data_IF_523847243688
#
_entry.id   IF_523847243688
#
_cell.length_a   1.000
_cell.length_b   1.000
_cell.length_c   1.000
_cell.angle_alpha   90.00
_cell.angle_beta   90.00
_cell.angle_gamma   90.00
#
_symmetry.space_group_name_H-M   'P 1'
#
loop_
_entity.id
_entity.type
_entity.pdbx_description
1 polymer ?
#
# COMPACT_ATOMS: atom_id res chain seq x y z
N UNK A 1 27.64 5.75 -21.67
CA UNK A 1 28.58 5.38 -20.66
C UNK A 1 27.50 4.73 -19.60
N UNK A 2 27.83 3.61 -18.89
CA UNK A 2 27.11 3.47 -17.35
C UNK A 2 27.24 4.03 -16.58
N UNK A 3 26.20 4.56 -15.51
CA UNK A 3 26.36 4.99 -14.60
C UNK A 3 26.63 3.55 -13.55
N UNK A 4 27.95 3.64 -12.72
CA UNK A 4 27.24 3.30 -11.34
C UNK A 4 26.16 3.34 -10.77
N UNK A 5 25.65 2.87 -9.33
CA UNK A 5 24.66 3.02 -8.75
C UNK A 5 24.85 4.32 -7.80
N UNK A 6 26.16 4.93 -7.26
CA UNK A 6 26.33 6.45 -6.78
C UNK A 6 25.72 7.74 -7.72
N UNK A 7 26.68 7.50 -8.71
CA UNK A 7 26.36 8.43 -10.30
C UNK A 7 24.87 8.36 -10.47
N UNK A 8 24.42 7.08 -10.44
CA UNK A 8 22.68 7.20 -10.85
C UNK A 8 22.13 8.06 -10.20
N UNK A 9 22.20 7.69 -8.66
CA UNK A 9 21.60 8.67 -7.44
C UNK A 9 21.47 10.16 -7.64
N UNK A 10 23.29 10.58 -7.72
CA UNK A 10 23.74 11.63 -8.05
C UNK A 10 23.13 12.24 -9.12
N UNK A 11 22.62 11.65 -10.35
CA UNK A 11 22.08 12.17 -11.31
C UNK A 11 20.55 12.30 -11.40
N UNK A 12 19.97 11.78 -9.89
CA UNK A 12 18.76 11.57 -10.14
C UNK A 12 17.62 11.05 -10.93
N UNK A 13 18.43 9.86 -11.64
CA UNK A 13 18.09 8.47 -12.11
C UNK A 13 17.88 7.78 -11.66
N UNK A 14 18.09 7.14 -10.41
CA UNK A 14 17.55 6.33 -9.92
C UNK A 14 15.95 6.13 -9.45
N UNK A 15 15.14 5.09 -9.39
CA UNK A 15 14.24 4.70 -9.36
C UNK A 15 13.35 4.22 -8.42
N UNK A 16 12.18 4.42 -7.68
CA UNK A 16 12.28 3.95 -6.52
C UNK A 16 10.81 3.37 -6.62
N UNK A 17 10.33 1.94 -5.87
CA UNK A 17 9.73 1.59 -5.89
C UNK A 17 9.15 0.95 -4.42
N UNK A 18 7.85 0.83 -4.20
CA UNK A 18 7.51 1.07 -2.85
C UNK A 18 6.23 -0.09 -2.88
N UNK A 19 6.44 -1.02 -1.89
CA UNK A 19 4.90 -2.06 -1.78
C UNK A 19 4.48 -1.77 -0.43
N UNK A 20 3.49 -1.61 -0.54
CA UNK A 20 2.67 -1.77 0.74
C UNK A 20 1.72 -3.26 0.84
N UNK A 21 2.89 -4.17 1.66
CA UNK A 21 2.59 -5.31 1.86
C UNK A 21 1.97 -5.62 2.95
N UNK A 22 1.13 -7.11 3.15
CA UNK A 22 0.21 -7.34 4.48
C UNK A 22 0.99 -6.90 5.65
N UNK A 23 2.65 -7.32 6.07
CA UNK A 23 3.11 -7.54 7.19
C UNK A 23 4.64 -6.63 6.99
N UNK A 24 4.80 -6.24 5.52
CA UNK A 24 5.85 -5.03 5.74
C UNK A 24 5.26 -4.06 4.27
N UNK A 25 5.84 -2.72 4.72
CA UNK A 25 6.12 -1.93 3.84
C UNK A 25 7.62 -2.16 3.46
N UNK A 26 7.97 -2.26 1.71
CA UNK A 26 9.03 -2.18 1.88
C UNK A 26 9.54 -1.10 0.89
N UNK A 27 10.53 -0.50 0.21
CA UNK A 27 11.09 0.34 -0.41
C UNK A 27 12.26 -0.20 -1.19
N UNK A 28 12.23 -0.38 -2.78
CA UNK A 28 13.20 -0.65 -3.47
C UNK A 28 14.02 0.65 -3.84
N UNK A 29 15.52 1.16 -3.88
CA UNK A 29 15.44 2.01 -4.95
C UNK A 29 16.31 1.17 -5.99
N UNK A 30 15.94 1.67 -7.59
CA UNK A 30 16.84 0.54 -8.43
C UNK A 30 17.46 1.24 -9.61
N UNK A 31 18.40 1.24 -10.22
CA UNK A 31 19.38 1.73 -11.26
C UNK A 31 18.11 1.82 -12.57
N UNK A 32 18.48 2.19 -13.80
CA UNK A 32 17.80 1.94 -15.09
C UNK A 32 18.03 0.87 -15.76
N UNK A 33 18.36 -0.40 -15.35
CA UNK A 33 18.80 -1.63 -15.82
C UNK A 33 18.15 -2.85 -14.75
N UNK A 34 16.98 -1.88 -13.67
CA UNK A 34 15.95 -2.09 -13.14
C UNK A 34 17.45 -3.67 -12.08
N UNK A 35 18.31 -2.81 -11.39
CA UNK A 35 19.37 -3.36 -10.54
C UNK A 35 19.21 -2.93 -9.08
N UNK A 36 18.65 -3.53 -8.01
CA UNK A 36 18.86 -3.10 -7.02
C UNK A 36 19.98 -2.28 -6.49
N UNK A 37 20.00 -1.23 -6.28
CA UNK A 37 21.06 -0.11 -5.63
C UNK A 37 20.90 -0.38 -3.98
N UNK A 38 19.60 0.16 -3.77
CA UNK A 38 19.57 0.10 -2.05
C UNK A 38 17.94 -0.46 -1.98
N UNK A 39 17.65 -0.79 -0.13
CA UNK A 39 16.38 -1.25 0.11
C UNK A 39 16.46 -0.43 1.45
N UNK A 40 14.73 -0.11 1.58
CA UNK A 40 14.15 -0.49 2.87
C UNK A 40 13.00 -0.45 3.73
N UNK A 41 12.84 -1.25 4.76
CA UNK A 41 11.69 -1.96 5.11
C UNK A 41 11.05 -0.98 6.47
N UNK A 42 9.66 -1.71 6.55
CA UNK A 42 9.08 -0.83 7.63
C UNK A 42 8.21 -2.23 8.25
N UNK A 43 7.81 -2.92 9.43
CA UNK A 43 7.52 -4.16 9.62
C UNK A 43 5.90 -3.38 10.44
N UNK A 44 4.67 -3.89 10.01
CA UNK A 44 3.55 -3.64 10.29
C UNK A 44 2.66 -4.99 10.33
N UNK A 45 1.81 -4.55 11.20
CA UNK A 45 0.62 -5.97 11.45
C UNK A 45 -0.93 -5.31 11.44
N UNK A 46 -1.93 -5.94 10.76
CA UNK A 46 -3.30 -5.65 11.13
C UNK A 46 -3.41 -5.61 12.25
N UNK A 47 -4.98 -4.94 12.48
CA UNK A 47 -5.30 -4.73 13.71
C UNK A 47 -6.86 -5.18 13.65
N UNK A 48 -6.97 -6.08 15.01
CA UNK A 48 -8.28 -5.88 15.28
C UNK A 48 -9.09 -5.07 15.97
N UNK A 49 -9.73 -4.06 15.61
CA UNK A 49 -10.72 -2.75 16.08
C UNK A 49 -12.32 -3.35 16.10
N UNK A 50 -12.66 -3.48 17.06
CA UNK A 50 -14.31 -3.29 17.11
C UNK A 50 -15.05 -4.13 16.17
N UNK A 51 -14.00 -5.58 16.12
CA UNK A 51 -14.67 -6.84 15.19
C UNK A 51 -14.06 -6.59 13.48
N UNK A 52 -13.35 -5.44 12.81
CA UNK A 52 -12.78 -5.19 12.00
C UNK A 52 -10.98 -5.17 11.68
N UNK A 53 -10.98 -6.25 11.01
CA UNK A 53 -9.44 -6.54 10.34
C UNK A 53 -8.97 -4.51 9.46
N UNK A 54 -8.27 -3.93 10.72
CA UNK A 54 -7.64 -2.72 9.64
C UNK A 54 -6.32 -2.55 9.79
N UNK A 55 -5.93 -1.06 9.24
CA UNK A 55 -4.84 -0.36 9.69
C UNK A 55 -4.85 1.06 9.35
N UNK A 56 -4.67 1.69 11.04
CA UNK A 56 -4.91 3.13 10.79
C UNK A 56 -4.50 4.18 10.20
N UNK A 57 -4.65 5.25 9.38
CA UNK A 57 -4.37 6.40 8.48
C UNK A 57 -3.06 6.42 8.70
N UNK A 58 -3.04 6.84 10.55
CA UNK A 58 -1.87 7.51 10.90
C UNK A 58 -0.72 6.22 10.75
N UNK A 59 -0.52 4.71 11.33
CA UNK A 59 -0.02 3.93 10.93
C UNK A 59 0.53 3.60 9.10
N UNK A 60 -0.34 3.85 8.26
CA UNK A 60 0.30 3.47 7.13
C UNK A 60 1.19 4.79 6.87
N UNK A 61 0.80 6.12 7.06
CA UNK A 61 1.66 7.51 6.77
C UNK A 61 3.07 6.63 7.90
N UNK A 62 3.16 6.93 8.86
CA UNK A 62 4.08 6.54 9.64
C UNK A 62 5.32 5.26 9.12
N UNK A 63 4.36 4.16 8.95
CA UNK A 63 5.16 3.27 8.20
C UNK A 63 6.15 3.26 7.04
N UNK A 64 4.98 4.62 6.00
CA UNK A 64 5.65 4.27 4.79
C UNK A 64 6.94 5.88 5.15
N UNK A 65 7.03 6.50 5.72
CA UNK A 65 8.08 6.94 6.44
C UNK A 65 8.90 6.22 6.61
N UNK A 66 8.36 5.60 7.79
CA UNK A 66 10.12 4.71 8.04
C UNK A 66 10.47 4.09 7.16
N UNK A 67 9.32 3.33 6.23
CA UNK A 67 10.49 2.91 5.46
C UNK A 67 11.28 3.29 4.51
N UNK A 68 10.94 4.77 4.29
CA UNK A 68 12.11 5.71 2.98
C UNK A 68 12.97 6.10 3.65
N UNK A 69 12.53 6.54 5.31
CA UNK A 69 13.90 6.86 6.04
C UNK A 69 14.82 5.60 6.59
N UNK A 70 14.70 4.37 6.62
CA UNK A 70 15.58 2.97 6.05
C UNK A 70 16.40 2.99 5.41
N UNK A 71 15.76 3.37 4.39
CA UNK A 71 16.10 3.47 2.78
C UNK A 71 17.61 4.20 2.41
N UNK A 72 17.13 5.19 2.97
CA UNK A 72 17.88 6.56 2.78
C UNK A 72 18.89 6.66 3.83
N UNK A 73 18.56 5.95 5.24
CA UNK A 73 20.04 5.49 5.46
C UNK A 73 20.99 4.58 5.47
N UNK A 74 20.30 3.53 4.48
CA UNK A 74 21.07 2.68 3.86
C UNK A 74 21.98 2.80 2.59
N UNK A 75 21.33 4.45 1.23
CA UNK A 75 22.03 4.92 0.76
C UNK A 75 23.00 5.45 0.97
N UNK A 76 22.98 6.40 2.44
CA UNK A 76 24.24 6.82 3.14
C UNK A 76 25.10 6.29 3.44
N UNK A 77 24.71 5.46 3.85
CA UNK A 77 25.57 4.00 4.59
C UNK A 77 26.79 3.37 3.54
N UNK A 78 26.04 3.22 2.21
CA UNK A 78 26.52 2.44 1.42
C UNK A 78 27.43 2.69 0.58
N UNK A 79 26.96 4.71 0.05
CA UNK A 79 27.06 5.25 -1.04
C UNK A 79 28.05 7.12 -0.35
N UNK A 80 27.81 7.18 0.85
CA UNK A 80 28.09 8.22 1.19
C UNK A 80 27.19 9.84 0.86
N UNK A 81 25.99 9.78 0.07
CA UNK A 81 25.06 10.22 -0.13
C UNK A 81 23.78 10.60 0.06
N UNK A 82 23.14 11.39 -0.14
CA UNK A 82 21.87 11.77 -0.14
C UNK A 82 20.71 11.63 -1.50
N UNK A 83 19.86 10.80 -1.14
CA UNK A 83 18.33 11.29 -2.43
C UNK A 83 17.73 12.60 -2.30
N UNK A 84 18.34 13.36 -3.39
CA UNK A 84 17.77 14.36 -3.60
C UNK A 84 16.80 14.25 -4.57
N UNK A 85 16.78 13.68 -5.54
CA UNK A 85 16.38 13.24 -7.18
C UNK A 85 16.03 11.97 -6.88
N UNK A 86 14.48 11.69 -7.75
CA UNK A 86 14.17 10.58 -8.76
C UNK A 86 13.61 10.34 -10.01
N UNK A 87 13.84 9.52 -10.59
CA UNK A 87 13.30 9.66 -11.88
C UNK A 87 12.17 9.53 -11.96
N UNK A 88 11.51 8.53 -10.87
CA UNK A 88 10.17 8.07 -11.41
C UNK A 88 9.85 7.22 -9.34
N UNK A 89 8.66 7.23 -9.52
CA UNK A 89 8.15 6.41 -8.28
C UNK A 89 7.12 5.79 -8.51
N UNK A 90 7.24 4.41 -8.38
CA UNK A 90 5.92 2.97 -8.88
C UNK A 90 5.71 3.02 -7.16
N UNK A 91 3.80 2.84 -7.25
CA UNK A 91 3.73 2.42 -5.78
C UNK A 91 2.76 1.23 -6.19
N UNK A 92 3.16 0.04 -5.32
CA UNK A 92 1.95 -1.30 -5.31
C UNK A 92 1.40 -1.46 -4.00
N UNK A 93 0.37 -1.84 -3.78
CA UNK A 93 -0.39 -2.38 -2.24
C UNK A 93 -0.76 -3.48 -2.38
N UNK A 94 -1.65 -3.73 -1.01
CA UNK A 94 -2.38 -5.17 -1.53
C UNK A 94 -3.78 -4.73 -2.53
N UNK A 95 -4.34 -5.60 -3.12
CA UNK A 95 -5.29 -5.87 -3.72
C UNK A 95 -6.32 -6.37 -2.44
N UNK A 96 -8.03 -5.62 -3.07
CA UNK A 96 -8.92 -6.14 -1.96
C UNK A 96 -9.04 -5.48 -0.54
N UNK A 97 -10.19 -4.98 -0.14
CA UNK A 97 -10.39 -4.03 1.27
C UNK A 97 -11.18 -2.97 0.71
N UNK A 98 -11.52 -1.99 1.29
CA UNK A 98 -12.14 -1.48 1.16
C UNK A 98 -11.91 0.42 2.26
N UNK A 99 -11.95 1.47 1.45
CA UNK A 99 -11.75 2.36 1.46
C UNK A 99 -12.54 3.64 0.88
N UNK A 100 -13.80 4.05 1.63
CA UNK A 100 -14.62 5.33 0.54
C UNK A 100 -14.01 6.67 1.52
N UNK A 101 -13.62 7.12 0.41
CA UNK A 101 -13.57 8.97 0.71
C UNK A 101 -14.69 9.66 0.28
N UNK A 102 -14.96 10.67 0.88
CA UNK A 102 -15.46 11.94 0.40
C UNK A 102 -15.14 12.84 -0.67
N UNK A 103 -16.00 13.94 -1.37
CA UNK A 103 -15.22 14.84 -1.99
C UNK A 103 -13.77 15.61 -1.48
N UNK A 104 -14.14 15.79 -0.23
CA UNK A 104 -12.40 16.49 0.60
C UNK A 104 -11.35 15.28 0.78
N UNK A 105 -11.66 14.37 0.34
CA UNK A 105 -10.50 13.01 0.79
C UNK A 105 -10.67 12.68 1.95
N UNK A 106 -11.43 13.08 3.02
CA UNK A 106 -11.81 12.39 4.00
C UNK A 106 -11.93 10.61 4.27
N UNK A 107 -11.37 10.04 5.04
CA UNK A 107 -12.29 8.54 4.91
C UNK A 107 -13.44 8.63 5.45
N UNK A 108 -14.52 7.84 5.43
CA UNK A 108 -15.57 7.46 5.78
C UNK A 108 -15.96 6.93 6.73
N UNK A 109 -15.09 5.68 6.54
CA UNK A 109 -15.23 4.79 7.56
C UNK A 109 -13.52 4.16 7.82
N UNK A 110 -13.51 3.27 8.75
CA UNK A 110 -11.92 2.61 8.92
C UNK A 110 -11.72 1.91 7.70
N UNK A 111 -10.84 1.54 7.18
CA UNK A 111 -10.20 0.82 6.18
C UNK A 111 -10.15 -0.66 6.67
N UNK A 112 -11.53 -1.31 5.97
CA UNK A 112 -11.72 -2.78 5.82
C UNK A 112 -10.54 -3.71 5.08
N UNK A 113 -9.57 -4.16 5.39
CA UNK A 113 -8.34 -4.66 5.03
C UNK A 113 -9.04 -6.38 4.37
N UNK A 114 -8.45 -6.62 3.56
CA UNK A 114 -8.90 -8.26 3.10
C UNK A 114 -8.85 -9.46 3.69
N UNK A 115 -8.84 -9.40 5.13
CA UNK A 115 -9.10 -10.17 6.01
C UNK A 115 -10.73 -9.86 6.59
N UNK A 116 -11.45 -9.16 6.12
CA UNK A 116 -12.71 -8.95 6.76
C UNK A 116 -13.60 -9.82 5.52
N UNK A 117 -14.06 -10.90 6.22
CA UNK A 117 -15.35 -11.67 5.98
C UNK A 117 -16.51 -11.29 6.13
N UNK A 118 -17.36 -9.91 6.69
CA UNK A 118 -18.78 -9.66 7.05
C UNK A 118 -19.27 -9.63 5.68
N UNK A 119 -19.22 -9.84 4.65
CA UNK A 119 -20.04 -9.46 3.46
C UNK A 119 -20.18 -10.60 2.97
N UNK A 120 -20.59 -11.60 3.80
CA UNK A 120 -21.74 -12.93 3.23
C UNK A 120 -22.69 -12.68 2.43
N UNK A 121 -23.59 -11.57 2.77
CA UNK A 121 -24.96 -11.47 1.98
C UNK A 121 -24.71 -10.82 0.74
N UNK A 122 -24.21 -9.63 0.66
CA UNK A 122 -23.82 -8.84 -0.40
C UNK A 122 -22.61 -10.25 -1.23
N UNK A 123 -22.12 -10.90 -0.71
CA UNK A 123 -21.27 -11.49 -1.86
C UNK A 123 -22.18 -12.81 -2.60
N UNK A 124 -22.96 -13.08 -1.90
CA UNK A 124 -23.78 -14.25 -2.58
C UNK A 124 -24.86 -13.51 -3.40
N UNK A 125 -25.43 -12.39 -3.27
CA UNK A 125 -26.27 -11.47 -4.21
C UNK A 125 -25.24 -11.02 -4.95
N UNK A 126 -24.26 -10.75 -5.00
CA UNK A 126 -23.50 -10.62 -6.37
C UNK A 126 -23.39 -11.85 -6.89
N UNK A 127 -22.57 -12.61 -6.35
CA UNK A 127 -22.27 -14.07 -7.26
C UNK A 127 -23.50 -14.09 -8.07
N UNK A 128 -24.30 -14.75 -7.13
CA UNK A 128 -26.31 -14.85 -8.20
C UNK A 128 -26.33 -13.58 -9.30
N UNK A 129 -26.55 -12.66 -8.95
CA UNK A 129 -26.56 -11.43 -10.12
C UNK A 129 -25.10 -11.42 -11.65
N UNK A 130 -24.52 -11.76 -10.98
CA UNK A 130 -23.22 -11.81 -12.23
C UNK A 130 -22.83 -13.13 -12.74
N UNK A 131 -24.04 -14.35 -12.07
CA UNK A 131 -23.11 -15.41 -12.67
C UNK A 131 -21.83 -15.70 -12.58
N UNK A 132 -21.27 -15.51 -11.59
CA UNK A 132 -20.06 -15.23 -11.49
C UNK A 132 -19.22 -15.43 -9.77
N UNK A 133 -18.83 -16.23 -9.25
CA UNK A 133 -17.94 -16.11 -7.89
C UNK A 133 -17.21 -14.29 -7.60
N UNK A 134 -18.01 -13.92 -6.90
CA UNK A 134 -17.93 -12.96 -6.22
C UNK A 134 -17.07 -12.87 -4.29
N UNK A 135 -15.80 -12.54 -4.67
CA UNK A 135 -15.51 -13.44 -2.57
C UNK A 135 -15.53 -12.10 -1.99
N UNK A 136 -15.64 -12.44 -0.76
CA UNK A 136 -16.02 -11.55 0.53
C UNK A 136 -15.14 -10.17 0.26
N UNK A 137 -13.97 -10.64 0.60
CA UNK A 137 -13.02 -10.16 -0.12
C UNK A 137 -13.03 -8.83 -0.34
N UNK A 138 -13.55 -8.62 -1.57
CA UNK A 138 -13.67 -7.07 -2.38
C UNK A 138 -14.27 -6.29 -2.59
N UNK A 139 -13.75 -5.04 -2.58
CA UNK A 139 -14.05 -4.36 -2.59
C UNK A 139 -15.49 -3.75 -2.72
N UNK A 140 -16.55 -4.63 -3.77
CA UNK A 140 -17.55 -4.35 -4.35
C UNK A 140 -18.49 -5.46 -3.26
N UNK A 141 -18.21 -6.16 -2.55
CA UNK A 141 -18.92 -6.93 -1.67
C UNK A 141 -18.56 -6.11 -0.51
N UNK A 142 -17.84 -5.49 -0.26
CA UNK A 142 -17.81 -4.16 1.03
C UNK A 142 -18.65 -3.28 0.56
N UNK A 143 -19.05 -2.65 -0.31
CA UNK A 143 -19.40 -1.43 -1.01
C UNK A 143 -21.18 -1.89 -1.20
N UNK A 144 -21.58 -3.22 -0.89
CA UNK A 144 -23.12 -3.47 -1.31
C UNK A 144 -23.33 -4.75 -0.10
N UNK A 145 -22.57 -4.63 0.48
CA UNK A 145 -22.77 -4.95 2.52
C UNK A 145 -23.01 -3.45 2.84
N UNK A 146 -22.71 -2.32 2.71
CA UNK A 146 -22.81 -0.96 3.81
C UNK A 146 -24.07 -0.48 3.45
N UNK A 147 -24.85 -0.77 1.82
CA UNK A 147 -25.53 -0.52 1.47
C UNK A 147 -26.91 -1.75 1.95
N UNK A 148 -26.73 -2.87 2.50
CA UNK A 148 -27.62 -3.68 2.97
C UNK A 148 -27.70 -3.25 4.29
N UNK A 149 -27.05 -3.32 4.63
CA UNK A 149 -26.46 -2.33 6.29
C UNK A 149 -26.98 -1.40 6.69
N UNK A 150 -27.08 -0.49 5.34
CA UNK A 150 -28.11 0.85 5.59
C UNK A 150 -26.87 1.99 6.38
N UNK A 151 -25.28 1.62 6.02
CA UNK A 151 -24.26 2.25 6.88
C UNK A 151 -24.42 4.22 6.06
N UNK A 152 -24.29 4.65 6.99
CA UNK A 152 -24.37 6.13 6.88
C UNK A 152 -23.62 6.59 5.82
N UNK A 153 -22.51 6.36 5.12
CA UNK A 153 -21.20 6.78 3.94
C UNK A 153 -21.78 6.47 3.00
#
# INVERSE_FOLDING_TARGET
MKLDAKSTIEAGKAILGIELGSTRIKAVLIDQENKPIAQGSHTWENQLVDGLWTYSIEAIWSGLQDCYADLRTNVKNAYDIEIETLAAIGVSAMMHGYMPFNKKEEILVPFRTWRNTNTGRAAAALSELFVYNIPLRWSISHLYQAILDNEAH
#
